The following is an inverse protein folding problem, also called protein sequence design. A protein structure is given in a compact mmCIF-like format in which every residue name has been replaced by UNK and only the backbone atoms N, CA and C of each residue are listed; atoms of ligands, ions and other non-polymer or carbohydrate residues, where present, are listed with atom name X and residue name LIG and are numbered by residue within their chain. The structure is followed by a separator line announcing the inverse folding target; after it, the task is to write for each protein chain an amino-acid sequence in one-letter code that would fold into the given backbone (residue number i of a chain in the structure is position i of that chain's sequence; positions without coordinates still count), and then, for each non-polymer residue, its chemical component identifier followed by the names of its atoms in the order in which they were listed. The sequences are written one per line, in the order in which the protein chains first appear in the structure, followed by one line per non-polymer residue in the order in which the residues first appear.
data_IF_165440216751
#
_entry.id   IF_165440216751
#
_cell.length_a   1.000
_cell.length_b   1.000
_cell.length_c   1.000
_cell.angle_alpha   90.00
_cell.angle_beta   90.00
_cell.angle_gamma   90.00
#
_symmetry.space_group_name_H-M   'P 1'
#
loop_
_entity.id
_entity.type
_entity.pdbx_description
1 polymer ?
#
# COMPACT_ATOMS: atom_id res chain seq x y z
N UNK A 1 -45.76 2.76 13.14
CA UNK A 1 -45.36 2.34 11.26
C UNK A 1 -43.49 2.29 11.76
N UNK A 2 -42.71 1.25 11.78
CA UNK A 2 -41.83 1.31 11.92
C UNK A 2 -40.65 1.68 10.75
N UNK A 3 -39.98 2.74 10.49
CA UNK A 3 -39.37 3.11 9.63
C UNK A 3 -37.74 2.40 9.88
N UNK A 4 -37.43 1.45 10.03
CA UNK A 4 -36.15 0.33 9.87
C UNK A 4 -36.03 0.78 8.29
N UNK A 5 -35.12 1.42 7.58
CA UNK A 5 -34.10 2.16 6.82
C UNK A 5 -32.85 2.33 7.93
N UNK A 6 -32.66 1.07 7.94
CA UNK A 6 -31.20 0.18 8.16
C UNK A 6 -30.40 0.03 6.87
N UNK A 7 -30.20 0.94 5.55
CA UNK A 7 -29.72 0.14 4.21
C UNK A 7 -29.32 1.70 3.22
N UNK A 8 -29.20 2.76 3.74
CA UNK A 8 -28.05 3.73 3.87
C UNK A 8 -26.40 3.59 3.50
N UNK A 9 -26.39 2.44 3.30
CA UNK A 9 -25.20 2.43 3.56
C UNK A 9 -24.74 2.16 2.02
N UNK A 10 -25.53 3.47 0.89
CA UNK A 10 -24.84 3.80 -0.26
C UNK A 10 -23.15 3.94 -0.06
N UNK A 11 -22.27 2.77 -1.04
CA UNK A 11 -20.89 2.79 -1.18
C UNK A 11 -20.16 2.87 -0.28
N UNK A 12 -20.55 1.29 0.03
CA UNK A 12 -19.13 0.71 1.37
C UNK A 12 -17.83 0.49 0.33
N UNK A 13 -17.32 1.62 -0.52
CA UNK A 13 -16.09 1.61 -1.50
C UNK A 13 -15.21 2.80 -0.38
N UNK A 14 -15.34 2.31 1.11
CA UNK A 14 -14.29 3.65 1.67
C UNK A 14 -12.92 3.66 1.14
N UNK A 15 -12.74 4.93 0.50
CA UNK A 15 -11.24 5.02 0.15
C UNK A 15 -10.37 5.11 1.17
N UNK A 16 -9.02 4.64 0.55
CA UNK A 16 -8.32 4.38 1.41
C UNK A 16 -6.95 5.76 1.76
N UNK A 17 -7.37 6.75 2.89
CA UNK A 17 -7.50 7.66 3.29
C UNK A 17 -5.99 7.34 4.40
N UNK A 18 -4.45 6.60 3.52
CA UNK A 18 -4.02 6.67 4.56
C UNK A 18 -3.17 7.74 4.52
N UNK A 19 -2.10 7.79 6.15
CA UNK A 19 -1.54 9.15 5.97
C UNK A 19 -0.14 8.69 5.71
N UNK A 20 0.49 7.62 6.27
CA UNK A 20 1.57 7.08 5.77
C UNK A 20 2.01 5.96 5.06
N UNK A 21 2.68 5.60 4.01
CA UNK A 21 2.43 4.34 3.25
C UNK A 21 3.57 3.78 4.28
N UNK A 22 3.29 2.33 3.68
CA UNK A 22 4.13 0.80 4.26
C UNK A 22 4.96 0.46 2.98
N UNK A 23 6.53 0.93 3.40
CA UNK A 23 7.77 0.75 2.94
C UNK A 23 8.82 -0.01 3.62
N UNK A 24 9.69 -1.24 2.90
CA UNK A 24 10.65 -1.69 3.56
C UNK A 24 11.92 -0.50 3.47
N UNK A 25 13.01 -0.77 3.77
CA UNK A 25 14.29 0.21 3.78
C UNK A 25 14.56 0.32 2.44
N UNK A 26 14.82 -0.72 1.80
CA UNK A 26 15.42 -0.45 0.49
C UNK A 26 14.79 0.59 -0.32
N UNK A 27 13.10 -0.05 -0.16
CA UNK A 27 12.57 0.95 -1.09
C UNK A 27 12.71 2.44 -0.82
N UNK A 28 12.93 2.80 0.23
CA UNK A 28 13.53 4.36 0.84
C UNK A 28 14.68 5.20 0.47
N UNK A 29 15.66 4.01 0.63
CA UNK A 29 16.98 4.60 0.14
C UNK A 29 17.51 4.36 1.35
N UNK A 30 19.10 4.89 1.15
CA UNK A 30 20.45 5.24 2.39
C UNK A 30 19.65 6.62 2.64
N UNK A 31 19.27 7.57 2.54
CA UNK A 31 19.47 9.05 3.12
C UNK A 31 18.46 9.32 4.04
N UNK A 32 18.36 9.32 4.98
CA UNK A 32 17.58 10.00 6.17
C UNK A 32 16.43 10.49 5.90
N UNK A 33 16.51 11.74 5.32
CA UNK A 33 15.87 13.03 4.77
C UNK A 33 15.37 12.58 3.42
N UNK A 34 14.13 12.00 3.56
CA UNK A 34 12.89 11.97 2.29
C UNK A 34 12.19 12.91 1.76
N UNK A 35 11.83 13.29 0.96
CA UNK A 35 11.08 14.08 0.54
C UNK A 35 10.13 13.80 -0.42
N UNK A 36 8.62 13.00 0.05
CA UNK A 36 7.59 12.39 -0.33
C UNK A 36 6.06 13.36 -0.88
N UNK A 37 5.97 13.16 -1.98
CA UNK A 37 4.35 13.51 -2.40
C UNK A 37 3.34 12.70 -2.44
N UNK A 38 2.16 13.79 -2.17
CA UNK A 38 0.80 12.82 -0.74
C UNK A 38 -0.01 13.00 -2.39
N UNK A 39 -0.85 12.28 -2.75
CA UNK A 39 -1.95 12.55 -3.58
C UNK A 39 -2.99 11.80 -3.52
N UNK A 40 -3.61 12.40 -2.76
CA UNK A 40 -4.85 11.73 -2.37
C UNK A 40 -5.68 11.20 -3.27
N UNK A 41 -6.12 9.64 -3.62
CA UNK A 41 -7.05 9.36 -4.58
C UNK A 41 -6.24 8.79 -6.14
N UNK A 42 -4.88 9.40 -5.86
CA UNK A 42 -3.88 9.39 -7.34
C UNK A 42 -4.08 8.08 -8.21
N UNK A 43 -4.27 7.17 -7.61
CA UNK A 43 -4.58 5.99 -8.50
C UNK A 43 -5.08 5.02 -7.87
N UNK A 44 -5.45 3.87 -8.52
CA UNK A 44 -6.23 2.61 -8.14
C UNK A 44 -5.14 1.30 -7.82
N UNK A 45 -5.65 0.96 -6.87
CA UNK A 45 -4.87 -0.79 -6.10
C UNK A 45 -4.39 -1.50 -7.55
N UNK A 46 -3.52 -2.04 -7.88
CA UNK A 46 -3.33 -3.59 -8.69
C UNK A 46 -4.26 -4.52 -8.24
N UNK A 47 -4.46 -4.63 -7.01
CA UNK A 47 -4.56 -6.01 -6.41
C UNK A 47 -6.36 -5.94 -6.74
N UNK A 48 -6.69 -5.04 -5.77
CA UNK A 48 -8.41 -4.56 -5.51
C UNK A 48 -8.82 -3.18 -6.29
N UNK A 49 -7.86 -2.70 -7.00
CA UNK A 49 -8.48 -1.86 -8.04
C UNK A 49 -9.55 -0.84 -7.42
N UNK A 50 -9.04 -0.65 -6.11
CA UNK A 50 -9.50 0.55 -5.07
C UNK A 50 -9.19 1.76 -5.31
N UNK A 51 -9.29 3.25 -5.55
CA UNK A 51 -8.51 4.23 -5.76
C UNK A 51 -7.90 4.65 -4.02
N UNK A 52 -6.64 4.73 -3.83
CA UNK A 52 -5.99 4.78 -2.57
C UNK A 52 -5.37 6.36 -2.82
N UNK A 53 -5.10 6.77 -1.39
CA UNK A 53 -3.41 7.19 -1.92
C UNK A 53 -1.95 6.78 -2.07
N UNK A 54 -1.65 7.90 -2.98
CA UNK A 54 -0.11 7.48 -3.56
C UNK A 54 0.55 7.95 -3.07
N UNK A 55 1.60 7.70 -2.65
CA UNK A 55 2.89 8.91 -2.44
C UNK A 55 4.04 7.77 -3.33
N UNK A 56 4.42 8.90 -3.94
CA UNK A 56 6.08 9.29 -4.69
C UNK A 56 7.14 10.12 -4.03
N UNK A 57 8.37 9.29 -4.48
CA UNK A 57 9.37 9.82 -3.17
C UNK A 57 10.64 9.47 -4.55
N UNK A 58 11.93 10.41 -4.32
CA UNK A 58 13.13 9.69 -4.95
C UNK A 58 13.69 9.21 -3.50
N UNK A 59 14.27 7.75 -4.03
CA UNK A 59 15.22 7.28 -2.84
C UNK A 59 16.66 8.18 -2.89
N UNK A 60 17.43 8.31 -4.23
CA UNK A 60 18.50 8.56 -4.29
C UNK A 60 18.60 10.21 -5.35
N UNK A 61 19.49 11.06 -5.44
CA UNK A 61 19.29 11.83 -6.39
C UNK A 61 19.84 11.18 -7.77
N UNK A 62 18.81 11.58 -8.88
CA UNK A 62 19.04 11.26 -10.04
C UNK A 62 18.38 9.34 -10.63
N UNK A 63 18.15 9.23 -9.09
CA UNK A 63 17.12 7.48 -9.70
C UNK A 63 15.87 8.08 -9.81
N UNK A 64 15.09 7.24 -10.44
CA UNK A 64 13.80 7.08 -11.02
C UNK A 64 13.24 7.26 -9.42
N UNK A 65 11.77 8.12 -9.67
CA UNK A 65 10.96 8.22 -8.63
C UNK A 65 10.28 6.77 -8.55
N UNK A 66 10.11 6.40 -7.53
CA UNK A 66 9.32 5.34 -6.84
C UNK A 66 8.14 5.81 -6.45
N UNK A 67 6.94 4.74 -6.37
CA UNK A 67 5.72 5.01 -6.19
C UNK A 67 5.23 4.43 -5.52
N UNK A 68 3.89 3.93 -4.65
CA UNK A 68 3.31 3.29 -4.26
C UNK A 68 2.23 2.82 -5.44
N UNK A 69 1.97 1.15 -5.65
CA UNK A 69 1.57 0.27 -6.60
C UNK A 69 0.09 -0.04 -5.74
N UNK A 70 0.43 -0.19 -4.45
CA UNK A 70 -1.29 -1.04 -4.07
C UNK A 70 -1.61 -0.34 -2.34
N UNK A 71 -2.93 -0.65 -1.82
CA UNK A 71 -3.09 0.10 -1.16
C UNK A 71 -2.64 -0.59 0.49
N UNK A 72 -2.77 0.46 1.45
CA UNK A 72 -2.34 -0.25 2.87
C UNK A 72 -3.21 -0.99 3.26
N UNK A 73 -4.83 -1.55 2.92
CA UNK A 73 -5.04 -2.74 2.95
C UNK A 73 -4.90 -4.26 2.63
N UNK A 74 -4.64 -4.25 1.74
CA UNK A 74 -3.68 -4.99 1.04
C UNK A 74 -1.81 -5.66 1.32
N UNK A 75 -1.42 -4.40 1.26
CA UNK A 75 -0.17 -4.65 1.94
C UNK A 75 -0.12 -5.12 3.25
N UNK A 76 -0.80 -4.75 4.64
CA UNK A 76 -0.81 -5.31 5.90
C UNK A 76 -1.84 -6.73 5.82
N UNK A 77 -2.37 -6.86 5.15
CA UNK A 77 -3.19 -8.46 4.49
C UNK A 77 -2.06 -9.33 4.42
N UNK A 78 -1.38 -9.14 3.10
CA UNK A 78 0.26 -9.71 3.31
C UNK A 78 1.30 -9.49 3.68
N UNK A 79 1.16 -8.44 5.03
CA UNK A 79 2.16 -8.06 5.26
C UNK A 79 3.66 -7.89 4.19
N UNK A 80 3.27 -6.88 3.24
CA UNK A 80 4.23 -6.51 2.25
C UNK A 80 4.33 -5.13 1.83
N UNK A 81 5.41 -4.60 1.48
CA UNK A 81 5.82 -3.24 0.89
C UNK A 81 5.04 -2.83 -0.40
N UNK A 82 4.19 -1.94 -0.17
CA UNK A 82 3.50 -1.19 -1.11
C UNK A 82 4.10 -0.91 -2.44
N UNK A 83 5.42 -0.78 -2.85
CA UNK A 83 6.29 -0.77 -4.27
C UNK A 83 6.99 -1.80 -4.33
N UNK A 84 7.46 -2.68 -3.92
CA UNK A 84 8.21 -3.93 -4.61
C UNK A 84 7.19 -4.80 -4.58
N UNK A 85 6.25 -5.15 -3.20
CA UNK A 85 5.59 -6.03 -3.16
C UNK A 85 6.18 -7.28 -2.31
N UNK A 86 7.20 -7.21 -2.16
CA UNK A 86 8.10 -7.70 -1.01
C UNK A 86 7.51 -8.27 0.45
N UNK A 87 8.09 -9.57 1.28
CA UNK A 87 7.51 -9.32 2.35
C UNK A 87 8.27 -8.17 3.21
N UNK A 88 8.26 -7.55 4.44
CA UNK A 88 8.62 -6.57 5.05
C UNK A 88 9.60 -6.77 6.46
N UNK A 89 10.31 -8.26 6.52
CA UNK A 89 10.49 -9.20 7.49
C UNK A 89 11.24 -9.42 6.59
N UNK A 90 11.39 -9.96 5.61
CA UNK A 90 12.58 -11.16 4.78
C UNK A 90 12.99 -10.63 4.02
N UNK A 91 12.22 -9.58 3.44
CA UNK A 91 12.49 -9.55 1.97
C UNK A 91 12.43 -10.17 0.99
N UNK A 92 11.40 -11.44 1.07
CA UNK A 92 11.53 -12.58 0.22
C UNK A 92 10.07 -12.05 -0.53
N UNK A 93 9.87 -13.04 -1.62
CA UNK A 93 8.73 -13.35 -2.65
C UNK A 93 7.83 -13.61 -1.49
N UNK A 94 5.97 -13.06 -2.01
CA UNK A 94 5.08 -13.79 -0.94
C UNK A 94 5.02 -15.33 -1.21
N UNK A 95 5.08 -15.61 -2.66
CA UNK A 95 5.00 -17.04 -3.04
C UNK A 95 6.16 -17.95 -1.94
N UNK A 96 7.38 -17.54 -2.01
CA UNK A 96 8.33 -17.96 -0.94
C UNK A 96 8.18 -18.00 0.55
N UNK A 97 7.56 -17.20 1.03
CA UNK A 97 7.60 -16.91 2.38
C UNK A 97 6.23 -18.02 2.62
N UNK A 98 5.13 -17.97 1.79
CA UNK A 98 4.14 -18.78 2.27
C UNK A 98 4.37 -20.32 1.84
N UNK A 99 5.40 -20.43 1.36
CA UNK A 99 5.57 -22.18 0.79
C UNK A 99 6.19 -22.41 2.34
N UNK A 100 7.76 -21.12 2.76
CA UNK A 100 8.09 -21.44 4.09
C UNK A 100 7.95 -21.51 5.41
N UNK A 101 6.65 -20.89 5.63
CA UNK A 101 5.78 -20.88 6.51
C UNK A 101 4.57 -21.85 6.85
N UNK A 102 4.13 -22.35 5.78
CA UNK A 102 2.97 -22.94 5.58
C UNK A 102 2.10 -22.71 5.62
N UNK A 103 1.79 -21.07 5.30
CA UNK A 103 0.86 -20.22 5.93
C UNK A 103 -0.07 -20.05 4.62
N UNK A 104 -1.21 -20.79 4.54
CA UNK A 104 -2.37 -20.91 3.58
C UNK A 104 -3.10 -19.65 3.53
#
# INVERSE_FOLDING_TARGET
MALSKSSYQYSRKAWDDSRFPILCQTCLGSNPYIRMLKNRHGADCKICQRPFTCFRWMAEEGMRCKKTEVCQTCAKMKNVCQTCLLDLEFGLPVQVRDHALQTK
#
